data_IF_352138741279
#
_entry.id   IF_352138741279
#
_cell.length_a   1.000
_cell.length_b   1.000
_cell.length_c   1.000
_cell.angle_alpha   90.00
_cell.angle_beta   90.00
_cell.angle_gamma   90.00
#
_symmetry.space_group_name_H-M   'P 1'
#
loop_
_entity.id
_entity.type
_entity.pdbx_description
1 polymer ?
#
# COMPACT_ATOMS: atom_id res chain seq x y z
N UNK A 1 -2.01 -36.25 -49.72
CA UNK A 1 -0.94 -35.33 -48.76
C UNK A 1 -1.39 -33.68 -49.56
N UNK A 2 -1.93 -32.65 -48.65
CA UNK A 2 -2.92 -32.70 -47.71
C UNK A 2 -3.67 -32.03 -47.85
N UNK A 3 -5.15 -32.11 -47.58
CA UNK A 3 -5.87 -30.43 -47.22
C UNK A 3 -6.31 -30.47 -45.68
N UNK A 4 -5.50 -29.55 -45.40
CA UNK A 4 -5.33 -28.89 -43.86
C UNK A 4 -6.26 -27.75 -43.94
N UNK A 5 -7.78 -27.99 -43.66
CA UNK A 5 -8.46 -26.79 -44.10
C UNK A 5 -7.51 -25.62 -42.74
N UNK A 6 -7.80 -24.46 -43.25
CA UNK A 6 -7.36 -22.93 -42.65
C UNK A 6 -8.86 -22.61 -42.26
N UNK A 7 -9.41 -23.45 -40.93
CA UNK A 7 -10.82 -23.47 -40.09
C UNK A 7 -11.06 -23.08 -39.20
N UNK A 8 -9.69 -22.27 -38.43
CA UNK A 8 -9.79 -21.50 -37.20
C UNK A 8 -9.89 -19.80 -37.03
N UNK A 9 -11.21 -19.93 -37.27
CA UNK A 9 -12.42 -18.88 -37.06
C UNK A 9 -11.51 -18.13 -36.01
N UNK A 10 -10.84 -17.05 -35.96
CA UNK A 10 -10.65 -15.80 -35.02
C UNK A 10 -12.15 -15.71 -34.71
N UNK A 11 -12.86 -15.45 -33.39
CA UNK A 11 -14.14 -15.61 -33.12
C UNK A 11 -14.38 -13.86 -32.94
N UNK A 12 -15.27 -13.46 -33.86
CA UNK A 12 -15.44 -12.21 -34.70
C UNK A 12 -15.73 -11.21 -33.26
N UNK A 13 -15.25 -9.94 -33.48
CA UNK A 13 -15.59 -8.99 -32.31
C UNK A 13 -16.75 -8.35 -32.40
N UNK A 14 -18.01 -9.33 -31.84
CA UNK A 14 -19.32 -8.95 -31.73
C UNK A 14 -20.16 -9.59 -30.15
N UNK A 15 -18.88 -10.24 -29.51
CA UNK A 15 -20.04 -10.67 -28.37
C UNK A 15 -18.82 -9.82 -27.06
N UNK A 16 -19.41 -8.78 -26.79
CA UNK A 16 -19.26 -8.50 -25.36
C UNK A 16 -19.71 -9.12 -24.46
N UNK A 17 -19.14 -10.31 -23.76
CA UNK A 17 -19.84 -10.93 -22.43
C UNK A 17 -19.70 -9.96 -21.44
N UNK A 18 -20.70 -9.23 -21.44
CA UNK A 18 -20.63 -8.53 -19.73
C UNK A 18 -20.58 -9.51 -18.55
N UNK A 19 -19.44 -9.28 -18.16
CA UNK A 19 -19.53 -9.89 -17.23
C UNK A 19 -20.00 -8.95 -16.19
N UNK A 20 -21.34 -9.81 -15.73
CA UNK A 20 -22.53 -9.37 -14.61
C UNK A 20 -21.73 -10.11 -13.31
N UNK A 21 -21.68 -10.04 -12.29
CA UNK A 21 -21.28 -10.38 -10.89
C UNK A 21 -22.99 -10.10 -10.40
N UNK A 22 -22.55 -10.99 -9.74
CA UNK A 22 -23.50 -11.65 -8.47
C UNK A 22 -23.82 -10.75 -7.31
N UNK A 23 -24.93 -10.02 -6.75
CA UNK A 23 -24.86 -9.49 -5.62
C UNK A 23 -23.71 -9.85 -4.45
N UNK A 24 -23.73 -11.18 -4.00
CA UNK A 24 -22.69 -11.57 -2.85
C UNK A 24 -21.02 -11.27 -3.51
N UNK A 25 -21.20 -11.76 -5.00
CA UNK A 25 -19.05 -10.88 -5.67
C UNK A 25 -18.97 -9.85 -5.71
N UNK A 26 -20.14 -8.77 -6.14
CA UNK A 26 -20.12 -7.39 -6.11
C UNK A 26 -19.71 -6.98 -4.66
N UNK A 27 -20.21 -7.44 -3.10
CA UNK A 27 -20.01 -7.11 -2.24
C UNK A 27 -19.06 -7.36 -1.76
N UNK A 28 -18.01 -8.66 -2.31
CA UNK A 28 -16.74 -8.86 -2.45
C UNK A 28 -15.54 -8.08 -2.63
N UNK A 29 -16.15 -7.93 -4.10
CA UNK A 29 -14.81 -6.81 -4.90
C UNK A 29 -15.27 -5.55 -4.62
N UNK A 30 -15.77 -5.20 -4.23
CA UNK A 30 -16.11 -3.64 -3.98
C UNK A 30 -15.09 -3.05 -3.29
N UNK A 31 -14.28 -2.43 -3.74
CA UNK A 31 -13.37 -1.55 -3.06
C UNK A 31 -13.79 -0.92 -1.61
N UNK A 32 -12.72 -0.74 -0.94
CA UNK A 32 -12.39 -0.90 0.48
C UNK A 32 -12.49 0.85 0.45
N UNK A 33 -13.67 1.57 1.61
CA UNK A 33 -13.61 2.97 1.68
C UNK A 33 -12.00 3.35 1.56
N UNK A 34 -11.72 4.41 1.19
CA UNK A 34 -10.91 5.57 1.73
C UNK A 34 -10.75 6.20 2.58
N UNK A 35 -10.07 5.64 3.45
CA UNK A 35 -9.18 6.53 4.93
C UNK A 35 -8.20 7.50 4.98
N UNK A 36 -8.22 8.29 5.85
CA UNK A 36 -6.86 9.14 5.75
C UNK A 36 -6.15 8.07 6.53
N UNK A 37 -4.07 7.85 6.29
CA UNK A 37 -3.46 7.20 7.06
C UNK A 37 -3.40 7.21 7.95
N UNK A 38 -3.46 8.70 8.62
CA UNK A 38 -3.55 8.82 9.52
C UNK A 38 -4.23 8.23 11.08
N UNK A 39 -5.70 8.12 10.23
CA UNK A 39 -6.68 7.65 10.91
C UNK A 39 -5.92 5.99 10.89
N UNK A 40 -6.09 5.27 9.68
CA UNK A 40 -5.68 3.79 9.66
C UNK A 40 -4.56 3.54 10.90
N UNK A 41 -3.72 4.49 10.98
CA UNK A 41 -2.19 4.35 11.72
C UNK A 41 -2.54 4.43 13.13
N UNK A 42 -3.34 4.79 13.69
CA UNK A 42 -4.34 4.91 14.93
C UNK A 42 -5.01 3.56 15.56
N UNK A 43 -5.75 2.89 14.34
CA UNK A 43 -6.46 2.00 14.25
C UNK A 43 -5.65 0.38 14.56
N UNK A 44 -4.93 0.41 13.41
CA UNK A 44 -4.05 -0.92 13.23
C UNK A 44 -2.73 -0.73 13.45
N UNK A 45 -2.27 -0.04 13.94
CA UNK A 45 -1.19 -0.13 14.13
C UNK A 45 -0.19 -0.13 15.66
N UNK A 46 0.76 -0.79 15.87
CA UNK A 46 1.52 -1.02 16.97
C UNK A 46 2.62 -0.51 16.77
N UNK A 47 3.67 -0.03 17.44
CA UNK A 47 4.87 0.68 17.41
C UNK A 47 5.59 -0.77 17.99
N UNK A 48 6.23 -0.97 16.91
CA UNK A 48 7.29 -2.08 16.89
C UNK A 48 8.97 -1.83 17.59
N UNK A 49 9.42 -0.34 17.79
CA UNK A 49 10.72 -0.48 18.01
C UNK A 49 10.67 1.14 18.90
N UNK A 50 11.40 1.36 19.33
CA UNK A 50 11.54 2.21 20.11
C UNK A 50 11.10 2.46 22.18
N UNK A 51 10.77 3.52 22.12
CA UNK A 51 10.64 3.53 24.42
C UNK A 51 9.03 3.38 23.98
N UNK A 52 8.10 3.49 23.11
CA UNK A 52 7.38 3.00 22.75
C UNK A 52 6.61 1.60 22.28
N UNK A 53 7.55 0.67 21.95
CA UNK A 53 7.47 -0.48 21.87
C UNK A 53 6.09 -1.53 22.39
N UNK A 54 5.21 -1.97 21.65
CA UNK A 54 4.28 -3.04 21.80
C UNK A 54 3.08 -1.90 22.33
N UNK A 55 2.98 0.05 22.64
CA UNK A 55 1.98 0.43 22.99
C UNK A 55 1.18 0.69 21.05
N UNK A 56 0.11 0.72 21.09
CA UNK A 56 -0.26 1.25 19.70
C UNK A 56 0.09 2.85 19.47
N UNK A 57 -0.14 2.86 18.56
CA UNK A 57 0.47 4.42 17.60
C UNK A 57 -0.81 5.65 17.71
N UNK A 58 -0.63 6.60 18.45
CA UNK A 58 -1.28 7.83 18.64
C UNK A 58 -0.50 8.87 17.40
N UNK A 59 -0.96 9.30 17.32
CA UNK A 59 -0.77 11.11 16.05
C UNK A 59 -0.20 11.94 17.36
N UNK A 60 -0.90 11.61 18.28
CA UNK A 60 -0.45 12.78 19.61
C UNK A 60 1.40 12.99 19.81
N UNK A 61 1.67 11.59 19.85
CA UNK A 61 3.34 11.55 19.96
C UNK A 61 4.04 12.06 19.04
N UNK A 62 3.48 12.18 18.02
CA UNK A 62 4.09 12.68 16.43
C UNK A 62 3.12 13.68 15.57
N UNK A 63 2.81 14.62 16.01
CA UNK A 63 1.84 15.47 15.22
C UNK A 63 1.93 15.90 13.91
N UNK A 64 3.32 16.32 13.61
CA UNK A 64 4.06 16.43 12.64
C UNK A 64 3.63 15.36 11.41
N UNK A 65 3.76 14.02 11.68
CA UNK A 65 3.56 13.26 10.75
C UNK A 65 2.58 12.54 10.30
N UNK A 66 1.40 12.93 11.37
CA UNK A 66 0.20 12.94 10.62
C UNK A 66 -0.51 13.61 9.12
N UNK A 67 0.49 15.09 8.96
CA UNK A 67 -0.06 15.76 8.20
C UNK A 67 0.64 15.51 6.35
N UNK A 68 1.66 14.25 6.72
CA UNK A 68 2.59 13.87 5.70
C UNK A 68 2.34 12.61 5.38
N UNK A 69 1.54 12.27 6.57
CA UNK A 69 0.56 10.88 6.27
C UNK A 69 -0.52 11.00 5.17
N UNK A 70 -1.18 11.63 5.32
CA UNK A 70 -1.96 12.53 4.86
C UNK A 70 -1.75 12.97 3.55
N UNK A 71 -0.74 13.85 3.04
CA UNK A 71 -0.27 13.83 1.78
C UNK A 71 0.27 13.00 1.02
N UNK A 72 0.69 11.88 1.61
CA UNK A 72 1.51 11.00 0.47
C UNK A 72 0.10 10.09 -0.14
N UNK A 73 -0.92 10.25 0.24
CA UNK A 73 -1.99 9.56 -0.62
C UNK A 73 -3.46 10.21 -1.23
N UNK A 74 -2.75 11.72 -1.07
CA UNK A 74 -3.85 12.62 -1.83
C UNK A 74 -3.32 12.36 -3.15
N UNK A 75 -4.64 12.51 -3.71
CA UNK A 75 -4.92 12.45 -4.87
C UNK A 75 -4.06 13.47 -6.37
N UNK A 76 -4.03 14.34 -5.62
CA UNK A 76 -3.13 15.79 -6.31
C UNK A 76 -1.49 15.75 -5.96
N UNK A 77 -0.96 14.36 -5.23
CA UNK A 77 0.35 14.82 -4.85
C UNK A 77 1.19 13.50 -5.36
N UNK A 78 2.10 13.73 -5.93
CA UNK A 78 2.93 12.20 -6.30
C UNK A 78 4.28 12.28 -5.96
N UNK A 79 4.68 13.37 -5.16
CA UNK A 79 6.15 12.90 -4.92
C UNK A 79 6.46 14.17 -3.41
N UNK A 80 7.09 13.83 -2.08
CA UNK A 80 6.65 13.65 -1.09
C UNK A 80 8.30 13.83 -1.15
N UNK A 81 9.26 15.27 -0.74
CA UNK A 81 10.52 15.13 0.27
C UNK A 81 10.42 15.78 1.69
N UNK A 82 11.20 14.75 2.44
CA UNK A 82 11.40 14.93 3.72
C UNK A 82 12.56 16.13 4.33
N UNK A 83 12.60 17.00 4.82
CA UNK A 83 14.18 17.54 5.31
C UNK A 83 13.43 17.07 7.10
N UNK A 84 14.65 16.35 7.30
CA UNK A 84 14.42 15.55 8.48
C UNK A 84 15.63 15.74 9.37
N UNK A 85 15.85 16.21 10.77
CA UNK A 85 16.39 15.51 11.84
C UNK A 85 16.74 14.27 11.56
N UNK A 86 18.50 14.07 12.72
CA UNK A 86 18.53 12.39 12.87
C UNK A 86 17.49 12.05 14.03
N UNK A 87 16.81 10.83 13.99
CA UNK A 87 16.15 9.94 14.61
C UNK A 87 14.97 10.30 15.19
N UNK A 88 14.14 11.16 13.90
CA UNK A 88 12.96 11.29 14.32
C UNK A 88 12.23 10.49 13.32
N UNK A 89 10.60 10.47 13.57
CA UNK A 89 10.18 9.12 13.16
C UNK A 89 9.49 9.15 11.98
N UNK A 90 10.83 9.00 10.61
CA UNK A 90 10.62 8.95 9.52
C UNK A 90 10.82 8.07 8.88
N UNK A 91 11.47 7.15 9.73
CA UNK A 91 11.17 5.46 9.30
C UNK A 91 10.01 4.80 9.76
N UNK A 92 9.20 5.58 10.16
CA UNK A 92 8.03 4.66 11.11
C UNK A 92 6.82 5.27 10.18
N UNK A 93 7.16 6.44 9.89
CA UNK A 93 5.98 7.14 8.54
C UNK A 93 6.14 6.46 7.19
N UNK A 94 7.74 5.79 6.82
CA UNK A 94 7.19 4.83 5.86
C UNK A 94 6.73 4.30 5.60
N UNK A 95 6.86 3.22 6.90
CA UNK A 95 6.64 1.54 7.38
C UNK A 95 5.12 1.89 7.09
N UNK A 96 4.27 2.96 7.50
CA UNK A 96 2.95 3.27 7.87
C UNK A 96 2.20 3.58 6.48
N UNK A 97 2.84 4.06 5.97
CA UNK A 97 2.48 3.83 4.88
C UNK A 97 2.22 2.76 3.40
N UNK A 98 3.83 1.85 3.85
CA UNK A 98 3.50 0.89 2.83
C UNK A 98 2.62 0.00 3.69
N UNK A 99 2.43 -0.35 4.93
CA UNK A 99 1.58 -1.03 5.36
C UNK A 99 -0.42 -0.51 5.23
N UNK A 100 0.16 1.17 4.58
CA UNK A 100 -1.12 1.54 4.23
C UNK A 100 -1.91 0.88 2.96
N UNK A 101 -0.77 0.94 1.97
CA UNK A 101 -0.50 0.36 0.42
C UNK A 101 -1.07 -1.13 0.75
N UNK A 102 -0.47 -1.95 1.84
CA UNK A 102 -0.53 -3.01 1.63
C UNK A 102 -2.42 -4.00 1.79
N UNK A 103 -2.93 -3.07 3.24
CA UNK A 103 -4.24 -2.99 3.41
C UNK A 103 -5.52 -2.51 2.47
N UNK A 104 -4.95 -1.29 2.08
CA UNK A 104 -6.17 -0.72 1.10
C UNK A 104 -6.02 -0.43 -0.17
N UNK A 105 -4.59 -0.53 -0.74
CA UNK A 105 -4.52 0.30 -2.30
C UNK A 105 -3.29 -0.95 -2.92
N UNK A 106 -3.53 -2.45 -2.92
CA UNK A 106 -2.24 -3.13 -2.94
C UNK A 106 -1.69 -3.02 -4.29
N UNK A 107 -0.22 -2.54 -4.26
CA UNK A 107 0.41 -2.19 -5.18
C UNK A 107 1.72 -2.49 -5.79
N UNK A 108 2.69 -2.65 -6.29
CA UNK A 108 4.15 -2.87 -5.99
C UNK A 108 4.60 -1.98 -5.32
N UNK A 109 5.90 -1.98 -4.11
CA UNK A 109 6.51 -0.63 -3.31
C UNK A 109 7.86 -0.93 -3.56
N UNK A 110 8.55 -0.15 -3.78
CA UNK A 110 10.09 -0.14 -3.62
C UNK A 110 10.82 0.45 -2.89
N UNK A 111 11.50 -0.22 -0.95
CA UNK A 111 12.18 0.50 -0.21
C UNK A 111 13.53 0.67 -0.41
N UNK A 112 14.25 1.34 -0.65
CA UNK A 112 15.73 1.52 -0.95
C UNK A 112 16.16 2.19 0.06
N UNK A 113 17.38 1.82 0.73
CA UNK A 113 18.60 2.35 1.33
C UNK A 113 19.92 2.65 0.96
N UNK A 114 20.58 3.63 1.32
CA UNK A 114 22.00 4.46 0.74
C UNK A 114 22.77 2.75 0.97
N UNK A 115 22.53 2.27 2.21
CA UNK A 115 23.82 1.19 2.34
C UNK A 115 23.18 -0.26 2.25
N UNK A 116 23.80 -1.13 2.33
CA UNK A 116 23.32 -2.56 2.15
C UNK A 116 22.98 -3.21 3.45
N UNK A 117 23.52 -3.20 4.56
CA UNK A 117 23.30 -3.23 6.12
C UNK A 117 22.15 -2.73 6.36
N UNK A 118 21.96 -1.29 6.36
CA UNK A 118 20.55 -0.86 6.86
C UNK A 118 19.40 -1.83 6.12
N UNK A 119 19.33 -1.91 4.84
CA UNK A 119 18.79 -2.46 4.14
C UNK A 119 18.19 -4.06 4.95
N UNK A 120 19.44 -4.78 4.57
CA UNK A 120 19.28 -6.05 5.22
C UNK A 120 18.41 -5.88 6.28
N UNK A 121 18.98 -5.06 7.62
CA UNK A 121 18.12 -5.03 8.79
C UNK A 121 16.64 -4.96 8.74
N UNK A 122 16.05 -3.89 7.97
CA UNK A 122 14.78 -3.43 7.62
C UNK A 122 13.85 -4.52 6.97
N UNK A 123 14.71 -5.25 5.97
CA UNK A 123 13.41 -5.94 5.32
C UNK A 123 13.76 -7.76 6.39
N UNK A 124 14.61 -7.73 7.13
CA UNK A 124 14.14 -8.53 8.14
C UNK A 124 13.03 -8.84 9.33
N UNK A 125 12.43 -7.20 9.55
CA UNK A 125 11.54 -7.18 10.17
C UNK A 125 10.23 -6.68 10.26
N UNK A 126 9.70 -7.04 9.35
CA UNK A 126 8.30 -6.81 7.98
C UNK A 126 7.58 -7.62 8.36
N UNK A 127 8.13 -8.86 8.88
CA UNK A 127 6.94 -9.73 8.82
C UNK A 127 7.31 -10.91 10.41
N UNK A 128 7.83 -10.43 11.26
CA UNK A 128 7.67 -10.83 12.55
C UNK A 128 6.26 -10.64 13.54
#
# INVERSE_FOLDING_TARGET
MAQLALNDAWPSPGTERAIRFSRPEARVFRRPRRIPVSQWAERHRVVTRGPLEGTRWRNSTTPYLAGIMDASFFPSVETIIIVAAPQVGKSALVDTCIGYVADRDPGPVLYVYPDEDTAAENAKGFFR
#
